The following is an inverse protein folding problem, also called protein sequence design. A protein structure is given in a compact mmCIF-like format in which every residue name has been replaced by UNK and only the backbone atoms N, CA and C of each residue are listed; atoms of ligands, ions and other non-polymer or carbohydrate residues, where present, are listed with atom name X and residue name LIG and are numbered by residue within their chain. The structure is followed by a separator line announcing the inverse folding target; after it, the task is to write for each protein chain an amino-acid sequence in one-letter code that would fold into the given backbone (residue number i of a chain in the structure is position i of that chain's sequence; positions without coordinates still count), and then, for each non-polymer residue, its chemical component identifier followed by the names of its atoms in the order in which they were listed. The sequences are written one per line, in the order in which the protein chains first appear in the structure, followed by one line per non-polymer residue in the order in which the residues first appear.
data_IF_667752761880
#
_entry.id   IF_667752761880
#
_cell.length_a   1.000
_cell.length_b   1.000
_cell.length_c   1.000
_cell.angle_alpha   90.00
_cell.angle_beta   90.00
_cell.angle_gamma   90.00
#
_symmetry.space_group_name_H-M   'P 1'
#
loop_
_entity.id
_entity.type
_entity.pdbx_description
1 polymer ?
#
# COMPACT_ATOMS: atom_id res chain seq x y z
N UNK A 1 -0.31 -2.53 2.58
CA UNK A 1 -0.79 -1.89 1.26
C UNK A 1 -2.38 -0.81 1.64
N UNK A 2 -2.96 -0.07 1.12
CA UNK A 2 -3.60 0.34 0.98
C UNK A 2 -4.87 -0.28 0.19
N UNK A 3 -6.22 -0.66 0.15
CA UNK A 3 -7.08 -1.16 -1.20
C UNK A 3 -8.61 -1.11 -0.60
N UNK A 4 -8.70 -0.24 -1.64
CA UNK A 4 -10.66 -0.12 -1.26
C UNK A 4 -11.14 -1.42 -2.23
N UNK A 5 -11.79 -2.30 -1.62
CA UNK A 5 -12.45 -3.43 -1.93
C UNK A 5 -14.30 -3.56 -2.66
N UNK A 6 -14.46 -2.38 -3.44
CA UNK A 6 -15.71 -1.59 -3.97
C UNK A 6 -16.82 -2.37 -3.27
N UNK A 7 -17.03 -2.09 -2.43
CA UNK A 7 -18.59 -2.59 -1.18
C UNK A 7 -18.56 -3.82 -1.12
N UNK A 8 -17.41 -4.27 -0.82
CA UNK A 8 -16.95 -5.86 -0.60
C UNK A 8 -18.42 -6.51 0.71
N UNK A 9 -19.82 -7.08 0.55
CA UNK A 9 -20.53 -7.23 1.54
C UNK A 9 -20.93 -8.72 1.13
N UNK A 10 -20.83 -9.11 2.22
CA UNK A 10 -21.20 -10.80 2.60
C UNK A 10 -23.15 -11.07 2.32
N UNK A 11 -23.32 -9.95 2.52
CA UNK A 11 -24.70 -10.01 2.63
C UNK A 11 -25.43 -9.27 1.45
N UNK A 12 -26.54 -9.69 0.45
CA UNK A 12 -26.90 -9.15 -0.74
C UNK A 12 -27.97 -9.18 -1.00
N UNK A 13 -28.66 -8.72 -2.11
CA UNK A 13 -30.15 -8.03 -2.22
C UNK A 13 -30.77 -9.20 -2.66
N UNK A 14 -30.63 -10.45 -3.53
CA UNK A 14 -30.58 -11.27 -4.51
C UNK A 14 -30.29 -12.83 -3.83
N UNK A 15 -30.61 -13.26 -2.68
CA UNK A 15 -30.55 -15.03 -2.80
C UNK A 15 -29.46 -15.63 -1.43
N UNK A 16 -28.72 -14.45 -1.06
CA UNK A 16 -27.76 -14.76 -0.03
C UNK A 16 -27.37 -14.53 1.13
N UNK A 17 -28.43 -13.86 2.03
CA UNK A 17 -28.39 -12.93 3.81
C UNK A 17 -29.07 -11.84 3.54
N UNK A 18 -29.20 -11.13 4.73
CA UNK A 18 -30.40 -11.31 5.36
C UNK A 18 -31.74 -10.86 4.71
N UNK A 19 -32.82 -11.65 4.91
CA UNK A 19 -34.14 -10.84 4.70
C UNK A 19 -34.59 -9.64 5.51
N UNK A 20 -33.50 -9.65 6.18
CA UNK A 20 -33.81 -7.73 7.16
C UNK A 20 -32.65 -6.87 6.75
N UNK A 21 -31.89 -7.29 5.55
CA UNK A 21 -30.98 -5.87 4.73
C UNK A 21 -30.22 -5.98 6.06
N UNK A 22 -29.01 -4.61 5.87
CA UNK A 22 -27.45 -3.92 5.88
C UNK A 22 -28.08 -2.87 6.77
N UNK A 23 -27.07 -2.76 7.92
CA UNK A 23 -27.19 -1.49 8.89
C UNK A 23 -26.67 -0.28 8.48
N UNK A 24 -27.47 0.75 8.55
CA UNK A 24 -26.51 2.05 8.20
C UNK A 24 -27.19 2.88 9.41
N UNK A 25 -26.31 4.04 9.69
CA UNK A 25 -27.12 4.45 11.16
C UNK A 25 -28.43 4.03 11.97
N UNK A 26 -27.95 2.41 11.94
CA UNK A 26 -28.77 2.17 13.21
C UNK A 26 -30.49 1.64 12.47
N UNK A 27 -30.31 1.82 11.51
CA UNK A 27 -31.47 1.51 10.38
C UNK A 27 -30.86 0.10 9.61
N UNK A 28 -32.01 -0.68 9.63
CA UNK A 28 -31.80 -2.28 8.69
C UNK A 28 -32.63 -2.35 7.29
N UNK A 29 -31.95 -2.17 6.35
CA UNK A 29 -32.72 -2.29 5.10
C UNK A 29 -31.95 -2.70 3.61
N UNK A 30 -32.70 -3.55 2.75
CA UNK A 30 -32.28 -4.22 1.94
C UNK A 30 -31.54 -3.26 0.78
N UNK A 31 -31.77 -2.15 0.78
CA UNK A 31 -31.25 -0.82 0.06
C UNK A 31 -30.05 -0.14 0.59
N UNK A 32 -29.84 -0.76 2.13
CA UNK A 32 -28.25 -0.50 2.80
C UNK A 32 -27.22 -1.23 2.54
N UNK A 33 -27.82 -2.83 1.81
CA UNK A 33 -26.33 -3.29 1.42
C UNK A 33 -25.91 -2.73 -0.08
N UNK A 34 -24.67 -2.48 -0.05
CA UNK A 34 -24.08 -2.34 -0.93
C UNK A 34 -22.83 -3.32 -1.78
N UNK A 35 -22.43 -3.19 -2.83
CA UNK A 35 -21.92 -4.23 -3.68
C UNK A 35 -22.80 -5.52 -4.61
N UNK A 36 -22.55 -6.71 -4.31
CA UNK A 36 -22.79 -7.90 -5.55
C UNK A 36 -24.49 -8.00 -5.09
N UNK A 37 -24.82 -8.27 -6.09
CA UNK A 37 -26.76 -7.94 -5.87
C UNK A 37 -26.77 -9.68 -5.43
N UNK A 38 -26.04 -10.57 -6.18
CA UNK A 38 -26.74 -12.38 -5.92
C UNK A 38 -24.91 -12.62 -5.73
N UNK A 39 -25.15 -14.05 -5.61
CA UNK A 39 -23.79 -15.14 -5.23
C UNK A 39 -23.02 -15.38 -6.45
N UNK A 40 -22.96 -14.93 -7.20
CA UNK A 40 -22.59 -15.41 -8.79
C UNK A 40 -21.83 -13.99 -8.82
N UNK A 41 -22.13 -12.36 -8.76
CA UNK A 41 -21.36 -11.38 -8.46
C UNK A 41 -20.64 -11.46 -7.40
N UNK A 42 -20.92 -11.85 -6.15
CA UNK A 42 -20.02 -11.88 -5.06
C UNK A 42 -19.00 -12.56 -5.14
N UNK A 43 -19.29 -13.41 -6.00
CA UNK A 43 -18.37 -14.97 -6.41
C UNK A 43 -17.37 -14.05 -7.50
N UNK A 44 -17.64 -13.50 -8.71
CA UNK A 44 -16.59 -12.64 -9.45
C UNK A 44 -16.13 -11.31 -8.89
N UNK A 45 -16.82 -10.52 -8.24
CA UNK A 45 -16.03 -9.93 -6.63
C UNK A 45 -15.06 -10.46 -5.96
N UNK A 46 -14.99 -11.43 -5.22
CA UNK A 46 -14.58 -11.62 -4.14
C UNK A 46 -13.22 -12.29 -4.82
N UNK A 47 -13.21 -12.89 -6.54
CA UNK A 47 -11.98 -13.69 -7.10
C UNK A 47 -10.88 -12.33 -7.44
N UNK A 48 -11.84 -11.09 -8.10
CA UNK A 48 -10.94 -10.36 -8.27
C UNK A 48 -10.13 -9.57 -7.29
N UNK A 49 -10.49 -9.33 -6.52
CA UNK A 49 -10.33 -8.60 -5.00
C UNK A 49 -8.69 -9.87 -4.27
N UNK A 50 -9.26 -11.37 -4.40
CA UNK A 50 -8.29 -12.01 -3.97
C UNK A 50 -7.08 -12.19 -5.01
N UNK A 51 -7.17 -12.41 -6.27
CA UNK A 51 -5.74 -11.78 -7.16
C UNK A 51 -5.40 -10.75 -6.74
N UNK A 52 -6.30 -9.60 -6.86
CA UNK A 52 -5.08 -8.30 -6.46
C UNK A 52 -4.44 -8.32 -5.42
N UNK A 53 -5.14 -9.09 -3.98
CA UNK A 53 -4.19 -9.12 -2.70
C UNK A 53 -3.33 -10.28 -3.33
N UNK A 54 -3.05 -11.28 -3.45
CA UNK A 54 -2.24 -12.35 -3.20
C UNK A 54 -1.11 -11.66 -4.77
N UNK A 55 -1.28 -10.64 -5.70
CA UNK A 55 -0.66 -10.03 -6.37
C UNK A 55 0.13 -9.12 -5.67
N UNK A 56 -0.69 -8.05 -4.95
CA UNK A 56 -0.09 -7.58 -3.99
C UNK A 56 1.40 -7.96 -2.96
N UNK A 57 0.51 -9.08 -2.48
CA UNK A 57 1.41 -9.68 -1.66
C UNK A 57 2.10 -8.98 -0.62
N UNK A 58 1.41 -7.95 0.14
CA UNK A 58 1.62 -7.18 1.52
C UNK A 58 1.45 -7.61 2.49
N UNK A 59 2.62 -7.44 3.87
CA UNK A 59 3.22 -8.09 4.44
C UNK A 59 1.43 -7.85 5.54
N UNK A 60 0.35 -6.82 5.17
CA UNK A 60 -0.53 -5.87 5.92
C UNK A 60 -1.12 -5.27 4.71
N UNK A 61 -2.31 -5.17 4.91
CA UNK A 61 -3.33 -4.70 4.22
C UNK A 61 -4.63 -3.84 4.91
N UNK A 62 -4.50 -2.47 4.31
CA UNK A 62 -5.62 -1.81 5.30
C UNK A 62 -6.60 -1.71 4.01
N UNK A 63 -7.82 -2.04 4.24
CA UNK A 63 -9.55 -2.41 3.45
C UNK A 63 -10.20 -1.54 3.89
N UNK A 64 -10.38 -0.89 2.89
CA UNK A 64 -11.74 0.28 2.68
C UNK A 64 -12.85 -0.75 2.55
N UNK A 65 -14.32 -0.30 2.59
CA UNK A 65 -15.66 -0.43 1.87
C UNK A 65 -15.62 -2.10 1.74
N UNK A 66 -15.40 -2.05 3.46
CA UNK A 66 -15.91 -3.82 4.47
C UNK A 66 -17.02 -3.78 4.81
N UNK A 67 -18.23 -4.84 4.54
CA UNK A 67 -19.29 -4.36 5.15
C UNK A 67 -19.35 -4.36 6.86
N UNK A 68 -20.09 -3.42 7.23
CA UNK A 68 -20.05 -3.33 8.64
C UNK A 68 -21.24 -3.84 9.59
N UNK A 69 -20.73 -5.59 9.49
CA UNK A 69 -21.44 -6.78 10.43
C UNK A 69 -20.22 -7.61 11.11
N UNK A 70 -19.67 -6.72 12.27
CA UNK A 70 -18.50 -7.14 12.58
C UNK A 70 -17.64 -7.80 11.97
N UNK A 71 -16.73 -8.80 12.15
CA UNK A 71 -15.67 -9.65 11.15
C UNK A 71 -15.96 -10.12 10.31
N UNK A 72 -17.02 -10.83 9.76
CA UNK A 72 -18.24 -11.39 8.92
C UNK A 72 -17.10 -11.77 7.45
N UNK A 73 -17.60 -10.19 7.11
CA UNK A 73 -17.21 -9.82 5.58
C UNK A 73 -15.48 -9.83 5.97
N UNK A 74 -14.79 -9.38 6.82
CA UNK A 74 -13.33 -9.56 6.51
C UNK A 74 -12.60 -10.70 7.06
N UNK A 75 -13.56 -11.74 7.44
CA UNK A 75 -13.39 -13.11 7.72
C UNK A 75 -13.43 -13.91 6.67
N UNK A 76 -14.17 -14.00 5.94
CA UNK A 76 -14.69 -14.28 4.36
C UNK A 76 -13.59 -14.20 3.54
N UNK A 77 -13.12 -13.18 3.30
CA UNK A 77 -12.12 -12.72 2.62
C UNK A 77 -10.92 -13.39 2.67
N UNK A 78 -10.46 -13.23 3.94
CA UNK A 78 -9.32 -13.61 4.64
C UNK A 78 -9.58 -15.49 4.06
N UNK A 79 -10.45 -15.70 4.39
CA UNK A 79 -10.74 -17.31 3.80
C UNK A 79 -10.58 -17.60 2.54
N UNK A 80 -10.81 -16.63 1.95
CA UNK A 80 -10.80 -16.65 0.51
C UNK A 80 -9.22 -16.51 -0.11
N UNK A 81 -8.74 -15.52 0.60
CA UNK A 81 -6.95 -15.24 0.24
C UNK A 81 -6.45 -16.60 0.57
N UNK A 82 -6.70 -16.48 1.76
CA UNK A 82 -5.76 -18.38 2.07
C UNK A 82 -5.84 -19.29 1.31
N UNK A 83 -6.95 -19.60 0.71
CA UNK A 83 -7.60 -20.85 -0.03
C UNK A 83 -6.49 -20.59 -0.99
N UNK A 84 -6.19 -19.20 -1.58
CA UNK A 84 -5.44 -18.64 -3.01
C UNK A 84 -3.95 -18.47 -2.67
N UNK A 85 -3.56 -18.61 -1.32
CA UNK A 85 -1.82 -18.14 -1.03
C UNK A 85 -1.65 -19.02 -0.18
N UNK A 86 -2.25 -20.44 0.47
CA UNK A 86 -2.18 -21.21 1.75
C UNK A 86 -2.53 -20.62 2.88
N UNK A 87 -3.15 -21.72 3.93
CA UNK A 87 -3.78 -21.75 4.95
C UNK A 87 -2.62 -21.00 5.74
N UNK A 88 -3.47 -19.98 6.51
CA UNK A 88 -2.94 -19.55 7.58
C UNK A 88 -2.15 -18.42 6.88
N UNK A 89 -1.86 -17.81 5.73
CA UNK A 89 -1.01 -17.28 5.26
C UNK A 89 -1.32 -15.24 6.27
N UNK A 90 -2.56 -15.08 5.99
CA UNK A 90 -3.54 -14.08 6.46
C UNK A 90 -4.07 -14.42 7.41
N UNK A 91 -4.33 -13.25 8.47
CA UNK A 91 -5.49 -13.08 9.32
C UNK A 91 -5.86 -11.55 9.77
N UNK A 92 -7.36 -11.67 10.26
CA UNK A 92 -7.67 -10.11 10.68
C UNK A 92 -7.30 -9.85 11.58
N UNK A 93 -6.66 -8.40 12.23
CA UNK A 93 -6.81 -7.71 13.41
C UNK A 93 -7.78 -8.14 14.10
N UNK A 94 -8.23 -7.78 15.63
CA UNK A 94 -9.14 -8.00 16.19
C UNK A 94 -10.11 -6.59 15.82
N UNK A 95 -11.64 -7.37 16.26
CA UNK A 95 -12.54 -6.45 15.84
C UNK A 95 -12.87 -5.25 17.11
N UNK A 96 -12.49 -3.80 16.82
CA UNK A 96 -12.37 -2.52 17.63
C UNK A 96 -13.72 -2.54 18.58
N UNK A 97 -13.88 -1.93 19.68
CA UNK A 97 -15.06 -1.88 19.98
C UNK A 97 -16.05 -1.23 19.89
N UNK A 98 -15.88 -0.20 18.46
CA UNK A 98 -16.59 0.55 17.30
C UNK A 98 -16.12 0.27 16.35
N UNK A 99 -17.01 0.29 15.19
CA UNK A 99 -16.55 0.25 13.93
C UNK A 99 -17.18 1.56 13.52
N UNK A 100 -17.87 2.44 13.99
CA UNK A 100 -18.83 2.79 13.41
C UNK A 100 -20.47 2.91 12.89
N UNK A 101 -20.66 3.69 12.49
CA UNK A 101 -22.75 3.91 12.20
C UNK A 101 -22.65 3.57 10.34
N UNK A 102 -21.56 3.37 9.65
CA UNK A 102 -21.92 3.57 7.96
C UNK A 102 -22.17 1.70 7.78
N UNK A 103 -22.35 1.64 6.85
CA UNK A 103 -22.81 0.35 6.20
C UNK A 103 -21.54 -0.56 5.55
N UNK A 104 -20.60 0.47 5.48
CA UNK A 104 -19.17 -0.42 5.25
C UNK A 104 -18.19 0.18 6.39
N UNK A 105 -16.95 -0.20 6.82
CA UNK A 105 -15.92 0.30 8.01
C UNK A 105 -14.88 0.22 6.92
N UNK A 106 -13.77 0.24 8.13
CA UNK A 106 -12.09 -0.19 7.99
C UNK A 106 -11.80 -1.48 8.07
N UNK A 107 -11.05 -2.43 7.73
CA UNK A 107 -10.71 -3.82 8.08
C UNK A 107 -9.01 -3.61 7.89
N UNK A 108 -8.51 -4.51 9.19
CA UNK A 108 -6.74 -4.87 9.00
C UNK A 108 -7.05 -6.04 8.32
N UNK A 109 -5.95 -6.61 7.26
CA UNK A 109 -5.96 -8.07 7.36
C UNK A 109 -3.83 -8.05 7.49
N UNK A 110 -3.24 -8.91 7.85
CA UNK A 110 -2.12 -9.46 8.00
C UNK A 110 -1.31 -10.16 7.78
N UNK A 111 -0.17 -10.72 7.67
CA UNK A 111 0.43 -11.63 7.59
C UNK A 111 1.10 -12.43 9.04
N UNK A 112 0.65 -13.02 9.87
CA UNK A 112 1.07 -13.43 11.34
C UNK A 112 2.92 -13.94 11.64
N UNK A 113 2.87 -14.57 10.38
CA UNK A 113 4.57 -14.87 10.30
C UNK A 113 5.76 -13.94 10.15
N UNK A 114 5.25 -13.00 9.92
CA UNK A 114 5.76 -11.20 9.52
C UNK A 114 5.94 -10.13 10.63
N UNK A 115 4.14 -10.04 11.19
CA UNK A 115 3.94 -9.34 11.79
C UNK A 115 3.11 -9.76 13.14
N UNK A 116 3.76 -9.08 14.67
CA UNK A 116 2.84 -9.29 15.99
C UNK A 116 2.01 -8.11 16.05
N UNK A 117 0.71 -7.74 16.42
CA UNK A 117 0.09 -6.94 17.07
C UNK A 117 0.55 -6.57 18.69
N UNK A 118 1.05 -5.37 18.62
CA UNK A 118 1.35 -4.95 19.83
C UNK A 118 0.17 -3.90 20.31
N UNK A 119 -0.82 -5.30 21.36
CA UNK A 119 -2.29 -4.92 21.59
C UNK A 119 -3.10 -4.78 20.96
N UNK A 120 -4.81 -4.84 21.39
CA UNK A 120 -5.70 -4.90 20.57
C UNK A 120 -5.78 -3.66 19.33
N UNK A 121 -6.03 -4.05 18.19
CA UNK A 121 -6.81 -2.53 17.33
C UNK A 121 -7.53 -1.61 17.84
N UNK A 122 -7.49 -0.63 17.66
CA UNK A 122 -8.29 0.43 17.68
C UNK A 122 -8.64 1.61 17.03
N UNK A 123 -10.08 1.79 17.48
CA UNK A 123 -11.12 2.86 16.58
C UNK A 123 -10.86 4.33 17.50
N UNK A 124 -10.84 5.03 16.12
CA UNK A 124 -10.74 6.48 16.60
C UNK A 124 -12.55 6.81 16.63
N UNK A 125 -13.57 6.75 17.78
CA UNK A 125 -14.80 6.87 18.22
C UNK A 125 -15.30 8.52 18.31
N UNK A 126 -14.49 9.04 17.85
CA UNK A 126 -14.78 10.34 17.90
C UNK A 126 -16.06 10.52 16.86
N UNK A 127 -16.95 11.78 17.42
CA UNK A 127 -18.33 11.62 16.40
C UNK A 127 -18.15 12.80 15.16
N UNK A 128 -16.82 13.03 14.90
CA UNK A 128 -16.46 13.54 13.30
C UNK A 128 -16.59 12.58 12.15
N UNK A 129 -16.28 11.31 12.70
CA UNK A 129 -15.79 10.02 11.97
C UNK A 129 -16.91 9.07 11.87
N UNK A 130 -17.98 9.45 10.90
CA UNK A 130 -18.76 8.28 9.96
C UNK A 130 -18.24 6.88 10.16
N UNK A 131 -17.06 6.66 9.88
CA UNK A 131 -16.39 5.29 9.58
C UNK A 131 -14.78 5.66 10.40
N UNK A 132 -14.73 5.35 11.36
CA UNK A 132 -13.70 5.65 12.52
C UNK A 132 -12.56 4.92 11.63
N UNK A 133 -11.40 5.76 11.57
CA UNK A 133 -10.28 5.42 11.73
C UNK A 133 -9.66 4.47 12.56
N UNK A 134 -9.26 3.07 11.94
CA UNK A 134 -8.65 2.10 12.67
C UNK A 134 -7.19 2.26 12.72
N UNK A 135 -6.79 1.94 14.16
CA UNK A 135 -5.27 2.16 14.37
C UNK A 135 -4.86 0.21 14.62
N UNK A 136 -3.31 0.11 14.55
CA UNK A 136 -2.98 -1.14 14.78
C UNK A 136 -1.46 -1.23 14.81
N UNK A 137 -0.60 -1.17 16.12
CA UNK A 137 0.51 -0.80 15.87
C UNK A 137 0.98 -2.50 15.62
N UNK A 138 1.92 -2.69 14.94
CA UNK A 138 2.92 -4.07 14.78
C UNK A 138 4.40 -4.21 15.39
N UNK A 139 4.26 -4.96 15.56
CA UNK A 139 6.43 -5.16 15.67
C UNK A 139 6.66 -6.37 14.91
N UNK A 140 8.03 -6.12 14.06
CA UNK A 140 8.27 -7.35 13.25
C UNK A 140 9.09 -7.73 14.30
N UNK A 141 9.64 -8.99 13.84
CA UNK A 141 10.52 -9.97 14.90
C UNK A 141 11.61 -9.53 15.03
N UNK A 142 12.16 -8.48 14.46
CA UNK A 142 13.60 -7.40 14.99
C UNK A 142 13.24 -6.65 15.73
N UNK A 143 12.08 -6.62 16.59
CA UNK A 143 11.54 -5.36 17.56
C UNK A 143 11.11 -4.28 16.80
N UNK A 144 11.40 -3.62 15.72
CA UNK A 144 10.74 -2.76 15.08
C UNK A 144 9.49 -2.82 15.07
N UNK A 145 8.84 -1.67 15.63
CA UNK A 145 7.38 -1.33 15.48
C UNK A 145 7.12 -0.11 14.82
N UNK A 146 5.59 0.10 14.16
CA UNK A 146 4.92 0.94 13.18
C UNK A 146 3.61 0.65 13.70
N UNK A 147 2.89 1.91 13.85
CA UNK A 147 1.77 1.99 13.73
C UNK A 147 0.74 2.19 12.39
N UNK A 148 0.10 1.48 12.01
CA UNK A 148 -0.85 1.45 11.06
C UNK A 148 -1.83 2.18 11.22
N UNK A 149 -2.60 2.84 10.18
CA UNK A 149 -3.49 3.96 10.62
C UNK A 149 -4.46 3.91 9.50
N UNK A 150 -5.80 2.88 9.41
CA UNK A 150 -6.94 2.91 7.94
C UNK A 150 -7.71 3.69 7.97
N UNK A 151 -8.02 4.67 7.02
CA UNK A 151 -9.17 5.89 7.00
C UNK A 151 -10.20 5.46 6.08
N UNK A 152 -10.66 6.28 5.64
CA UNK A 152 -11.66 5.81 4.79
C UNK A 152 -13.21 7.38 5.20
N UNK A 153 -12.21 8.67 5.00
CA UNK A 153 -12.80 9.99 5.05
C UNK A 153 -14.36 10.04 4.48
N UNK A 154 -15.38 11.30 5.06
CA UNK A 154 -16.79 10.77 4.28
C UNK A 154 -16.24 11.19 2.83
N UNK A 155 -17.38 10.72 1.68
CA UNK A 155 -17.39 10.63 0.64
C UNK A 155 -17.97 11.74 -0.15
N UNK A 156 -17.25 11.99 -1.30
CA UNK A 156 -17.78 13.04 -2.11
C UNK A 156 -19.25 12.61 -2.88
N UNK A 157 -19.99 11.70 -2.80
CA UNK A 157 -20.70 11.10 -3.79
C UNK A 157 -22.14 11.45 -3.13
N UNK A 158 -22.07 12.69 -2.00
CA UNK A 158 -23.92 13.04 -2.08
C UNK A 158 -22.73 14.65 -1.64
N UNK A 159 -24.25 15.62 -1.27
CA UNK A 159 -23.95 17.25 -0.35
C UNK A 159 -25.18 16.85 0.78
N UNK A 160 -25.11 17.74 1.77
CA UNK A 160 -25.91 18.17 2.86
C UNK A 160 -26.90 18.67 1.88
N UNK A 161 -28.11 18.38 2.47
CA UNK A 161 -29.50 19.20 2.27
C UNK A 161 -29.18 20.84 2.80
N UNK A 162 -29.50 21.89 2.21
CA UNK A 162 -29.66 22.87 1.92
C UNK A 162 -30.17 23.71 3.24
N UNK A 163 -29.91 23.87 4.04
CA UNK A 163 -29.96 25.05 5.26
C UNK A 163 -30.50 23.64 5.93
N UNK A 164 -29.47 22.61 6.16
CA UNK A 164 -29.41 21.84 7.41
C UNK A 164 -28.17 22.37 8.40
N UNK A 165 -28.35 21.21 9.50
CA UNK A 165 -27.17 22.56 10.53
C UNK A 165 -25.87 22.07 9.99
N UNK A 166 -25.84 20.81 9.33
CA UNK A 166 -24.45 20.31 8.54
C UNK A 166 -24.15 21.16 7.52
N UNK A 167 -25.05 21.75 6.85
CA UNK A 167 -24.73 22.63 5.43
C UNK A 167 -23.46 23.44 5.51
N UNK A 168 -23.17 24.12 7.09
CA UNK A 168 -22.16 25.32 6.53
C UNK A 168 -20.68 24.22 6.13
N UNK A 169 -19.85 25.00 5.29
CA UNK A 169 -18.86 23.97 4.96
C UNK A 169 -18.63 22.94 4.04
N UNK A 170 -20.00 22.40 4.29
CA UNK A 170 -20.08 21.04 3.53
C UNK A 170 -20.96 21.21 2.18
N UNK A 171 -21.36 22.12 1.76
CA UNK A 171 -21.88 22.41 0.71
C UNK A 171 -20.81 22.51 -0.30
N UNK A 172 -20.77 22.48 -1.72
CA UNK A 172 -19.74 22.31 -2.97
C UNK A 172 -20.27 24.25 -3.24
N UNK A 173 -18.86 24.53 -2.69
CA UNK A 173 -18.62 25.81 -2.80
C UNK A 173 -17.85 26.66 -4.53
N UNK A 174 -17.71 25.42 -5.12
CA UNK A 174 -17.26 25.37 -6.90
C UNK A 174 -15.87 25.73 -6.97
N UNK A 175 -15.69 25.49 -5.83
CA UNK A 175 -13.43 25.32 -5.35
C UNK A 175 -13.35 24.02 -6.48
N UNK A 176 -13.44 22.97 -7.10
CA UNK A 176 -13.14 21.64 -7.10
C UNK A 176 -13.15 20.24 -5.71
N UNK A 177 -13.14 21.07 -4.57
CA UNK A 177 -12.93 20.34 -3.59
C UNK A 177 -14.40 19.37 -3.24
N UNK A 178 -15.66 19.63 -3.65
CA UNK A 178 -16.62 18.74 -3.86
C UNK A 178 -17.19 18.94 -2.06
N UNK A 179 -18.68 18.62 -2.31
CA UNK A 179 -19.32 18.44 -1.09
C UNK A 179 -18.36 17.68 0.03
N UNK A 180 -19.09 18.08 1.48
CA UNK A 180 -18.34 17.84 2.67
C UNK A 180 -16.74 17.96 3.23
N UNK A 181 -16.62 18.94 2.59
CA UNK A 181 -14.72 19.63 2.43
C UNK A 181 -14.81 19.87 3.94
N UNK A 182 -15.38 20.49 4.57
CA UNK A 182 -15.43 20.67 6.33
C UNK A 182 -15.76 19.81 6.71
N UNK A 183 -16.31 18.76 6.56
CA UNK A 183 -15.91 17.55 7.49
C UNK A 183 -14.90 16.99 7.42
N UNK A 184 -14.41 16.25 6.02
CA UNK A 184 -13.11 16.12 5.48
C UNK A 184 -12.21 16.45 6.39
N UNK A 185 -12.20 17.89 6.21
CA UNK A 185 -11.04 19.08 7.05
C UNK A 185 -11.15 18.37 8.66
N UNK A 186 -11.85 18.44 9.24
CA UNK A 186 -11.93 18.00 10.44
C UNK A 186 -12.09 16.61 10.78
N UNK A 187 -11.78 15.49 10.00
CA UNK A 187 -11.23 14.39 10.35
C UNK A 187 -10.35 14.37 9.72
N UNK A 188 -9.66 14.96 9.12
CA UNK A 188 -7.69 14.97 9.43
C UNK A 188 -7.45 16.00 10.42
N UNK A 189 -8.17 16.96 11.35
CA UNK A 189 -7.65 17.33 12.20
C UNK A 189 -7.66 16.03 13.71
N UNK A 190 -8.98 15.42 13.27
CA UNK A 190 -9.35 14.61 14.32
C UNK A 190 -7.96 13.49 14.35
N UNK A 191 -8.01 12.96 13.05
CA UNK A 191 -6.80 11.90 12.52
C UNK A 191 -5.54 11.98 13.10
N UNK A 192 -4.72 13.51 13.50
CA UNK A 192 -3.76 14.13 13.61
C UNK A 192 -3.67 13.63 15.46
N UNK A 193 -4.52 14.28 16.35
CA UNK A 193 -5.03 14.09 17.94
C UNK A 193 -4.74 12.86 17.80
N UNK A 194 -5.64 11.71 16.81
CA UNK A 194 -5.65 10.58 16.97
C UNK A 194 -4.16 9.85 16.85
N UNK A 195 -3.16 9.95 15.99
CA UNK A 195 -2.35 9.23 15.98
C UNK A 195 -1.03 9.36 16.99
N UNK A 196 -1.50 11.03 17.43
CA UNK A 196 -0.49 11.54 19.27
C UNK A 196 -1.10 10.74 20.25
N UNK A 197 -1.86 10.15 20.13
CA UNK A 197 -2.15 9.69 21.45
C UNK A 197 -2.27 8.14 21.03
N UNK A 198 -2.02 7.69 19.64
CA UNK A 198 -1.84 6.18 19.45
C UNK A 198 -0.15 6.20 19.91
N UNK A 199 0.53 7.18 19.26
CA UNK A 199 2.09 6.98 19.47
C UNK A 199 2.67 6.70 20.89
N UNK A 200 1.57 7.54 21.66
CA UNK A 200 2.08 8.01 23.48
C UNK A 200 1.69 6.72 24.26
N UNK A 201 0.32 6.02 23.71
CA UNK A 201 0.02 4.67 24.09
C UNK A 201 0.44 3.46 24.18
N UNK A 202 1.21 3.21 22.80
CA UNK A 202 1.93 2.41 22.24
C UNK A 202 3.73 2.16 22.55
N UNK A 203 3.86 3.76 22.71
CA UNK A 203 5.40 4.38 22.64
C UNK A 203 6.10 3.55 21.51
N UNK A 204 5.12 3.82 19.97
CA UNK A 204 6.19 3.69 18.73
C UNK A 204 5.86 5.64 18.64
N UNK A 205 6.85 5.48 17.62
CA UNK A 205 7.83 6.80 16.72
C UNK A 205 6.93 6.52 15.53
N UNK A 206 6.64 5.65 14.89
CA UNK A 206 5.76 5.42 13.78
C UNK A 206 4.68 5.45 13.30
N UNK A 207 4.55 6.07 12.53
CA UNK A 207 2.44 6.08 11.91
C UNK A 207 2.98 6.32 10.86
N UNK A 208 1.70 5.66 10.20
CA UNK A 208 1.83 5.58 8.62
C UNK A 208 0.24 5.57 8.34
N UNK A 209 -0.33 6.45 7.59
CA UNK A 209 -1.61 6.64 7.19
C UNK A 209 -2.02 6.49 5.98
N UNK A 210 -2.72 5.20 6.12
CA UNK A 210 -2.89 4.69 4.45
C UNK A 210 -4.94 4.98 4.34
N UNK A 211 -5.25 5.23 3.18
CA UNK A 211 -7.10 4.56 3.33
C UNK A 211 -7.14 5.70 2.12
N UNK A 212 -8.37 5.65 2.03
CA UNK A 212 -9.39 6.48 0.90
C UNK A 212 -9.54 7.84 1.67
N UNK A 213 -9.10 8.87 1.50
CA UNK A 213 -9.24 9.98 2.31
C UNK A 213 -10.36 11.02 1.48
N UNK A 214 -10.90 10.71 0.72
CA UNK A 214 -11.93 11.28 -0.50
C UNK A 214 -10.90 12.98 -0.30
N UNK A 215 -10.02 12.82 -0.87
CA UNK A 215 -9.60 14.62 -0.81
C UNK A 215 -8.65 14.35 -1.80
N UNK A 216 -8.63 14.95 -2.66
CA UNK A 216 -7.20 15.35 -3.99
C UNK A 216 -6.21 15.50 -3.15
N UNK A 217 -5.03 15.45 -3.19
CA UNK A 217 -3.67 16.18 -3.01
C UNK A 217 -3.49 17.14 -2.25
N UNK A 218 -3.92 18.16 -3.28
CA UNK A 218 -3.96 19.72 -2.82
C UNK A 218 -5.31 20.49 -2.04
N UNK A 219 -6.46 19.10 -1.48
CA UNK A 219 -7.55 19.77 -0.84
C UNK A 219 -7.05 19.77 0.58
N UNK A 220 -8.27 21.04 1.35
CA UNK A 220 -7.99 21.29 2.23
C UNK A 220 -7.48 20.22 3.56
N UNK A 221 -8.02 18.97 3.06
CA UNK A 221 -7.81 17.97 4.60
C UNK A 221 -6.66 17.54 4.22
N UNK A 222 -6.29 17.33 2.92
CA UNK A 222 -4.35 16.67 2.64
C UNK A 222 -3.64 17.84 3.34
N UNK A 223 -4.01 19.21 2.97
CA UNK A 223 -3.06 20.87 3.35
C UNK A 223 -2.79 20.34 4.93
N UNK A 224 -3.70 20.32 5.84
CA UNK A 224 -4.36 20.26 6.80
C UNK A 224 -3.21 18.99 7.94
N UNK A 225 -2.97 17.76 6.95
CA UNK A 225 -1.90 16.72 7.29
C UNK A 225 -0.93 17.31 6.95
N UNK A 226 -0.28 17.92 6.20
CA UNK A 226 0.91 18.05 5.49
C UNK A 226 1.56 19.20 6.01
N UNK A 227 1.24 20.27 6.44
CA UNK A 227 1.44 21.10 7.02
C UNK A 227 1.61 21.31 8.63
N UNK A 228 0.98 20.04 9.01
CA UNK A 228 1.22 19.98 10.19
C UNK A 228 2.37 18.96 10.47
N UNK A 229 3.48 18.80 9.60
CA UNK A 229 4.76 18.25 9.43
C UNK A 229 4.79 16.38 9.23
N UNK A 230 3.00 16.07 8.65
CA UNK A 230 3.18 14.90 8.18
C UNK A 230 3.78 14.82 6.63
N UNK A 231 4.40 14.08 6.05
CA UNK A 231 4.77 14.14 4.50
C UNK A 231 4.21 12.63 3.54
N UNK A 232 3.31 13.90 2.90
CA UNK A 232 2.89 12.64 1.41
C UNK A 232 3.68 12.24 0.87
N UNK A 233 3.84 10.68 1.02
CA UNK A 233 4.88 9.97 0.28
C UNK A 233 4.45 9.56 -0.98
N UNK A 234 3.40 9.79 -1.65
CA UNK A 234 2.89 9.34 -3.19
C UNK A 234 3.56 10.44 -3.93
N UNK A 235 3.42 12.20 -2.97
CA UNK A 235 4.23 13.04 -3.83
C UNK A 235 5.79 13.49 -3.79
N UNK A 236 6.16 12.22 -2.36
CA UNK A 236 7.42 12.82 -2.63
C UNK A 236 8.33 11.11 -4.01
N UNK A 237 7.38 9.90 -4.05
CA UNK A 237 8.00 8.98 -4.98
C UNK A 237 7.31 9.28 -6.22
N UNK A 238 6.32 10.30 -6.06
CA UNK A 238 5.16 10.05 -8.05
C UNK A 238 4.66 11.03 -7.44
N UNK A 239 5.12 12.73 -8.05
CA UNK A 239 4.29 13.39 -7.70
C UNK A 239 3.03 13.73 -8.75
N UNK A 240 2.94 12.73 -9.47
CA UNK A 240 1.71 12.65 -10.84
C UNK A 240 1.19 11.32 -10.22
N UNK A 241 1.31 10.81 -8.95
CA UNK A 241 0.07 9.69 -8.80
C UNK A 241 -0.94 10.02 -8.72
N UNK A 242 -1.91 9.04 -9.27
CA UNK A 242 -3.29 8.92 -9.45
C UNK A 242 -3.83 7.43 -8.69
N UNK A 243 -5.40 7.68 -8.30
CA UNK A 243 -6.14 6.66 -7.40
C UNK A 243 -7.22 6.20 -7.87
N UNK A 244 -7.54 7.42 -8.68
CA UNK A 244 -9.10 7.52 -9.00
C UNK A 244 -9.57 8.37 -10.44
N UNK A 245 -10.16 8.08 -11.19
CA UNK A 245 -10.48 9.13 -12.58
C UNK A 245 -12.23 9.40 -12.72
N UNK A 246 -12.42 10.57 -12.78
CA UNK A 246 -13.79 11.18 -12.29
C UNK A 246 -14.18 12.56 -13.33
N UNK A 247 -15.12 11.92 -14.42
CA UNK A 247 -15.49 12.95 -15.72
C UNK A 247 -13.88 13.38 -16.11
N UNK A 248 -13.22 12.25 -16.55
CA UNK A 248 -12.13 12.32 -16.97
C UNK A 248 -11.10 13.28 -16.79
N UNK A 249 -11.35 13.62 -15.54
CA UNK A 249 -9.68 14.25 -14.31
C UNK A 249 -9.27 12.62 -13.48
N UNK A 250 -7.74 12.91 -13.59
CA UNK A 250 -7.04 11.77 -12.95
C UNK A 250 -6.82 12.53 -11.44
N UNK A 251 -6.83 12.21 -10.42
CA UNK A 251 -6.45 12.61 -8.98
C UNK A 251 -6.29 11.51 -8.22
N UNK A 252 -5.59 11.62 -6.92
CA UNK A 252 -5.59 10.45 -5.97
C UNK A 252 -6.22 10.65 -4.60
N UNK A 253 -7.55 10.00 -5.09
CA UNK A 253 -7.81 9.69 -3.31
C UNK A 253 -7.37 8.85 -2.24
N UNK A 254 -6.85 7.90 -2.65
CA UNK A 254 -5.80 7.04 -1.77
C UNK A 254 -4.69 7.36 -1.71
N UNK A 255 -4.21 7.82 0.04
CA UNK A 255 -2.82 8.39 0.16
C UNK A 255 -2.05 7.42 0.85
N UNK A 256 -0.70 7.78 1.06
CA UNK A 256 0.05 6.97 1.84
C UNK A 256 0.91 8.63 2.59
N UNK A 257 0.38 8.89 4.02
CA UNK A 257 1.30 9.94 5.03
C UNK A 257 1.75 9.62 6.07
N UNK A 258 3.39 9.42 6.25
CA UNK A 258 3.76 9.48 7.26
C UNK A 258 4.24 10.48 7.95
N UNK A 259 4.24 10.18 9.72
CA UNK A 259 5.02 10.85 10.34
C UNK A 259 6.95 11.25 9.79
N UNK A 260 7.20 12.19 10.61
CA UNK A 260 8.93 12.44 10.64
C UNK A 260 9.48 11.21 10.55
N UNK A 261 9.29 10.43 11.49
CA UNK A 261 9.99 9.36 11.96
C UNK A 261 9.67 8.19 10.88
N UNK A 262 8.15 7.79 10.68
CA UNK A 262 7.84 6.57 9.66
C UNK A 262 8.45 7.50 8.18
N UNK A 263 8.17 8.45 7.75
CA UNK A 263 8.26 8.95 6.54
C UNK A 263 10.38 8.57 6.14
N UNK A 264 11.26 8.58 6.93
CA UNK A 264 12.58 8.43 7.24
C UNK A 264 12.78 6.79 6.55
N UNK A 265 11.65 5.95 6.78
CA UNK A 265 12.04 4.49 6.96
C UNK A 265 10.92 3.91 5.58
N UNK A 266 9.90 4.88 4.99
CA UNK A 266 9.27 4.40 3.74
C UNK A 266 10.40 4.84 2.45
N UNK A 267 10.15 3.47 1.94
CA UNK A 267 11.62 3.21 0.44
C UNK A 267 10.67 3.17 -0.74
N UNK A 268 9.54 3.21 -0.88
CA UNK A 268 9.06 3.71 -1.78
C UNK A 268 7.23 3.49 -2.18
N UNK A 269 6.77 4.23 -2.40
CA UNK A 269 5.08 4.38 -3.14
C UNK A 269 5.04 4.03 -4.13
N UNK A 270 3.93 3.23 -4.60
CA UNK A 270 3.07 2.83 -5.66
C UNK A 270 1.98 3.20 -5.70
N UNK A 271 0.89 3.79 -7.03
CA UNK A 271 -0.32 3.06 -6.98
C UNK A 271 -0.13 2.33 -8.10
N UNK A 272 -0.73 0.77 -8.01
CA UNK A 272 -0.50 -0.27 -8.93
C UNK A 272 -2.02 0.44 -9.28
N UNK A 273 -1.68 0.64 -10.99
CA UNK A 273 -2.81 0.86 -11.59
C UNK A 273 -3.24 -0.40 -12.55
N UNK A 274 -4.53 -0.83 -11.41
CA UNK A 274 -5.63 -2.25 -12.16
C UNK A 274 -6.63 -1.38 -12.11
N UNK A 275 -7.00 -0.21 -11.82
CA UNK A 275 -8.68 -0.25 -11.26
C UNK A 275 -9.18 1.32 -11.88
N UNK A 276 -8.30 2.46 -11.73
CA UNK A 276 -8.84 3.98 -12.31
C UNK A 276 -8.68 3.61 -13.58
N UNK A 277 -8.32 2.87 -14.53
CA UNK A 277 -8.23 3.46 -16.01
C UNK A 277 -9.14 2.42 -16.55
N UNK A 278 -9.55 1.41 -15.64
CA UNK A 278 -10.23 0.20 -16.06
C UNK A 278 -11.80 0.24 -16.77
N UNK A 279 -12.78 -0.11 -17.36
CA UNK A 279 -13.42 0.39 -17.86
C UNK A 279 -14.74 -0.07 -17.00
N UNK A 280 -15.78 0.53 -16.53
CA UNK A 280 -16.77 -0.34 -15.59
C UNK A 280 -17.20 -1.50 -16.19
N UNK A 281 -17.53 -1.75 -17.02
CA UNK A 281 -18.32 -2.64 -17.52
C UNK A 281 -17.41 -4.07 -17.39
N UNK A 282 -16.31 -4.17 -17.42
CA UNK A 282 -15.11 -5.20 -16.93
C UNK A 282 -15.06 -5.34 -15.46
N UNK A 283 -16.01 -4.90 -14.36
CA UNK A 283 -16.35 -5.28 -12.88
C UNK A 283 -17.32 -6.41 -12.95
N UNK A 284 -17.47 -7.11 -11.65
CA UNK A 284 -18.29 -8.37 -11.30
C UNK A 284 -19.60 -7.95 -11.49
N UNK A 285 -19.97 -7.34 -11.77
CA UNK A 285 -21.89 -7.32 -12.23
C UNK A 285 -22.07 -7.56 -13.40
N UNK A 286 -23.32 -8.49 -13.06
CA UNK A 286 -23.85 -9.14 -13.98
C UNK A 286 -24.79 -8.33 -15.10
N UNK A 287 -25.51 -6.84 -14.28
CA UNK A 287 -26.40 -6.41 -15.51
C UNK A 287 -25.93 -5.79 -16.59
N UNK A 288 -26.80 -5.53 -17.26
CA UNK A 288 -26.14 -4.99 -18.74
C UNK A 288 -25.31 -5.75 -19.56
N UNK A 289 -24.97 -7.08 -19.33
CA UNK A 289 -24.25 -7.58 -19.66
C UNK A 289 -24.24 -9.12 -20.40
N UNK A 290 -24.04 -9.40 -21.38
CA UNK A 290 -24.53 -11.35 -22.38
C UNK A 290 -24.30 -11.99 -20.54
N UNK A 291 -25.12 -13.52 -20.26
CA UNK A 291 -26.08 -14.09 -21.08
C UNK A 291 -27.76 -13.20 -21.06
N UNK A 292 -27.87 -11.86 -20.22
CA UNK A 292 -28.81 -11.22 -20.53
C UNK A 292 -29.53 -11.04 -21.71
N UNK A 293 -30.72 -11.23 -22.05
CA UNK A 293 -31.27 -10.47 -23.57
C UNK A 293 -32.08 -9.29 -23.99
N UNK A 294 -31.87 -8.88 -22.61
CA UNK A 294 -32.40 -7.21 -22.99
C UNK A 294 -31.57 -5.94 -21.75
N UNK A 295 -31.42 -5.27 -22.58
CA UNK A 295 -30.01 -4.15 -22.53
C UNK A 295 -30.67 -3.19 -23.17
N UNK A 296 -30.04 -1.71 -22.80
CA UNK A 296 -30.03 -0.42 -23.55
C UNK A 296 -31.39 0.16 -22.67
N UNK A 297 -31.98 1.77 -23.24
CA UNK A 297 -33.28 1.97 -22.79
C UNK A 297 -34.21 1.29 -23.16
N UNK A 298 -35.03 1.11 -22.27
CA UNK A 298 -36.41 0.00 -22.52
C UNK A 298 -35.88 -1.69 -22.84
N UNK A 299 -34.46 -2.03 -22.49
CA UNK A 299 -34.54 -3.07 -22.62
C UNK A 299 -34.48 -3.82 -24.18
N UNK A 300 -34.47 -3.46 -25.23
CA UNK A 300 -34.68 -3.80 -26.14
C UNK A 300 -33.67 -3.94 -27.26
N UNK A 301 -32.46 -3.84 -26.74
CA UNK A 301 -31.07 -4.35 -27.20
C UNK A 301 -30.26 -5.45 -26.40
N UNK A 302 -30.10 -6.00 -27.75
CA UNK A 302 -29.14 -7.48 -27.15
C UNK A 302 -27.75 -7.02 -26.18
N UNK A 303 -27.71 -8.00 -24.92
CA UNK A 303 -26.77 -7.20 -24.25
C UNK A 303 -25.17 -7.67 -24.96
N UNK A 304 -24.16 -6.37 -24.71
CA UNK A 304 -22.85 -7.33 -25.19
C UNK A 304 -22.25 -8.21 -24.61
N UNK A 305 -21.63 -8.91 -25.04
CA UNK A 305 -20.42 -10.22 -24.28
C UNK A 305 -20.26 -9.86 -23.15
N UNK A 306 -20.09 -10.15 -22.48
CA UNK A 306 -19.65 -10.39 -20.58
C UNK A 306 -17.83 -10.50 -21.16
N UNK A 307 -17.27 -8.94 -20.52
CA UNK A 307 -15.88 -8.60 -20.64
C UNK A 307 -15.03 -9.39 -19.39
N UNK A 308 -15.92 -9.76 -18.19
CA UNK A 308 -15.90 -10.10 -17.19
C UNK A 308 -14.38 -11.15 -17.36
N UNK A 309 -13.11 -10.92 -16.36
CA UNK A 309 -11.85 -11.82 -16.15
C UNK A 309 -12.07 -11.85 -14.74
N UNK A 310 -11.32 -13.21 -14.52
CA UNK A 310 -10.62 -13.30 -13.26
C UNK A 310 -9.57 -13.14 -12.79
N UNK A 311 -8.93 -12.01 -13.06
CA UNK A 311 -8.22 -11.11 -12.73
C UNK A 311 -8.41 -10.39 -12.16
N UNK A 312 -7.09 -9.53 -11.05
CA UNK A 312 -6.57 -8.38 -10.30
C UNK A 312 -7.39 -7.22 -11.20
N UNK A 313 -7.77 -6.65 -12.04
CA UNK A 313 -8.07 -6.02 -13.10
C UNK A 313 -9.91 -5.62 -12.69
N UNK A 314 -9.96 -4.38 -12.47
CA UNK A 314 -11.08 -3.58 -11.84
C UNK A 314 -11.99 -4.54 -10.79
N UNK A 315 -11.15 -4.81 -9.77
CA UNK A 315 -11.64 -5.14 -8.50
C UNK A 315 -11.73 -3.69 -7.46
N UNK A 316 -11.63 -3.10 -7.87
CA UNK A 316 -12.06 -1.68 -7.41
C UNK A 316 -12.50 -0.59 -8.56
N UNK A 317 -12.68 0.92 -7.90
CA UNK A 317 -12.72 1.98 -8.78
C UNK A 317 -11.55 2.65 -8.13
N UNK A 318 -11.15 2.50 -7.49
CA UNK A 318 -9.67 2.73 -6.46
C UNK A 318 -8.45 2.41 -6.98
N UNK A 319 -7.24 2.23 -7.53
CA UNK A 319 -5.96 2.20 -7.44
C UNK A 319 -5.53 1.95 -6.31
N UNK A 320 -5.03 0.59 -5.81
CA UNK A 320 -4.27 0.27 -4.24
C UNK A 320 -3.04 0.91 -4.46
N UNK A 321 -3.06 1.73 -3.25
CA UNK A 321 -1.76 2.37 -2.39
C UNK A 321 -0.74 0.76 -2.18
N UNK A 322 0.43 0.55 -2.65
CA UNK A 322 1.45 -0.34 -2.38
C UNK A 322 2.51 0.75 -1.48
N UNK A 323 2.85 0.37 0.40
CA UNK A 323 4.04 1.10 0.32
C UNK A 323 4.94 0.20 1.11
N UNK A 324 6.58 0.62 -0.16
CA UNK A 324 7.48 -0.39 1.06
C UNK A 324 8.39 0.30 1.53
N UNK A 325 8.70 -0.47 3.08
CA UNK A 325 8.93 -0.39 4.30
C UNK A 325 10.69 -0.92 4.30
N UNK A 326 11.22 0.30 4.96
CA UNK A 326 12.95 -0.33 5.20
C UNK A 326 12.71 -0.49 6.91
N UNK A 327 11.94 -1.22 7.85
CA UNK A 327 11.96 -1.16 8.98
C UNK A 327 13.70 -2.05 9.48
N UNK A 328 14.40 -1.52 9.47
CA UNK A 328 15.60 -2.31 9.94
C UNK A 328 15.95 -2.58 10.86
N UNK A 329 16.50 -4.15 11.68
CA UNK A 329 16.76 -3.88 13.44
C UNK A 329 17.52 -3.42 14.01
N UNK A 330 19.00 -3.05 12.97
CA UNK A 330 20.09 -2.11 13.50
C UNK A 330 20.61 -2.42 11.83
N UNK A 331 21.31 -0.69 12.13
CA UNK A 331 21.84 -0.43 11.13
C UNK A 331 24.05 -0.62 11.50
N UNK A 332 24.53 -1.26 11.03
CA UNK A 332 25.71 -1.84 11.23
C UNK A 332 26.55 -0.75 10.43
N UNK A 333 27.72 -0.06 11.21
CA UNK A 333 28.43 0.69 10.50
C UNK A 333 30.13 0.09 10.43
N UNK A 334 30.62 0.67 9.39
CA UNK A 334 32.13 0.11 9.28
C UNK A 334 33.02 1.33 9.73
N UNK A 335 34.79 1.24 9.76
CA UNK A 335 34.70 2.53 9.56
C UNK A 335 35.90 3.17 8.24
N UNK A 336 36.86 3.55 8.09
CA UNK A 336 37.50 3.75 7.13
C UNK A 336 38.33 2.25 6.07
N UNK A 337 38.46 2.04 7.16
CA UNK A 337 39.68 0.75 6.53
C UNK A 337 38.96 -0.47 6.44
N UNK A 338 39.19 -1.39 5.81
CA UNK A 338 39.04 -3.10 5.35
C UNK A 338 38.28 -3.31 6.64
N UNK A 339 37.08 -3.21 6.53
CA UNK A 339 35.78 -4.27 8.11
C UNK A 339 35.53 -5.55 7.90
N UNK A 340 35.60 -6.44 8.39
CA UNK A 340 34.56 -7.87 8.92
C UNK A 340 33.50 -7.49 9.43
N UNK A 341 32.41 -7.61 8.83
CA UNK A 341 31.11 -7.18 9.44
C UNK A 341 30.22 -8.27 9.59
N UNK A 342 29.76 -8.89 10.26
CA UNK A 342 28.70 -10.22 10.46
C UNK A 342 27.34 -9.59 11.27
N UNK A 343 26.53 -8.97 10.41
CA UNK A 343 25.29 -8.84 10.68
C UNK A 343 24.65 -9.74 11.92
N UNK A 344 23.68 -9.30 13.08
CA UNK A 344 22.69 -10.17 13.89
C UNK A 344 21.83 -11.13 12.71
N UNK A 345 21.16 -12.03 13.35
CA UNK A 345 19.67 -12.36 13.07
C UNK A 345 19.05 -11.01 13.01
N UNK A 346 18.48 -10.40 11.67
CA UNK A 346 17.01 -10.03 11.97
C UNK A 346 17.07 -9.13 10.38
N UNK A 347 16.30 -8.47 10.13
CA UNK A 347 16.44 -7.31 8.74
C UNK A 347 17.45 -6.24 9.11
N UNK A 348 18.77 -6.45 8.89
CA UNK A 348 19.41 -5.07 8.71
C UNK A 348 20.37 -4.80 8.09
N UNK A 349 20.40 -3.14 7.96
CA UNK A 349 21.26 -2.47 7.49
C UNK A 349 22.86 -2.17 7.75
N UNK A 350 23.21 -2.72 6.69
CA UNK A 350 24.97 -2.90 6.46
C UNK A 350 25.66 -1.78 5.57
N UNK A 351 26.26 -0.54 6.05
CA UNK A 351 27.19 0.41 5.43
C UNK A 351 28.33 0.31 6.22
N UNK A 352 29.42 -0.42 5.62
CA UNK A 352 30.94 -0.65 5.87
C UNK A 352 32.01 0.74 5.48
N UNK A 353 31.35 1.95 5.30
CA UNK A 353 31.85 2.91 4.65
C UNK A 353 33.48 2.35 3.62
N UNK A 354 34.32 3.34 3.61
CA UNK A 354 35.34 3.30 2.62
C UNK A 354 36.07 1.83 3.27
N UNK A 355 36.13 1.05 2.06
CA UNK A 355 37.49 0.16 2.58
C UNK A 355 37.09 -1.09 1.83
N UNK A 356 37.25 -2.14 1.70
CA UNK A 356 37.27 -3.40 0.70
C UNK A 356 36.86 -4.49 1.81
N UNK A 357 35.82 -4.38 1.94
CA UNK A 357 35.13 -5.06 3.18
C UNK A 357 35.08 -6.62 3.35
N UNK A 358 34.88 -6.98 4.01
CA UNK A 358 33.89 -8.23 3.87
C UNK A 358 32.69 -8.61 5.11
N UNK A 359 31.64 -8.30 4.31
CA UNK A 359 30.11 -8.21 4.94
C UNK A 359 28.98 -9.58 4.58
N UNK A 360 28.82 -9.69 5.75
CA UNK A 360 27.73 -11.01 6.01
C UNK A 360 26.49 -10.65 6.54
N UNK A 361 25.59 -10.93 6.49
CA UNK A 361 23.77 -10.35 6.48
C UNK A 361 23.28 -11.08 7.77
N UNK A 362 23.74 -12.54 7.85
CA UNK A 362 23.13 -13.63 8.67
C UNK A 362 21.23 -13.83 7.87
N UNK A 363 20.88 -14.30 9.26
CA UNK A 363 19.19 -14.37 8.66
C UNK A 363 18.44 -13.00 8.27
N UNK A 364 17.03 -12.85 7.95
CA UNK A 364 15.93 -12.02 8.19
C UNK A 364 16.56 -11.58 6.41
N UNK A 365 15.83 -10.24 5.98
CA UNK A 365 16.26 -9.55 4.65
C UNK A 365 16.88 -8.30 4.98
N UNK A 366 18.30 -8.58 4.29
CA UNK A 366 19.19 -7.70 4.46
C UNK A 366 19.32 -6.48 3.64
N UNK A 367 19.82 -5.18 4.28
CA UNK A 367 20.41 -4.12 3.02
C UNK A 367 21.73 -3.74 3.01
N UNK A 368 22.15 -3.85 1.96
CA UNK A 368 23.62 -3.52 1.86
C UNK A 368 24.09 -1.89 1.01
N UNK A 369 24.22 -0.78 1.98
CA UNK A 369 23.97 0.30 1.22
C UNK A 369 25.48 0.97 0.68
N UNK A 370 25.87 1.14 -0.49
CA UNK A 370 26.77 1.64 -1.00
C UNK A 370 26.41 3.25 -0.86
N UNK A 371 27.69 4.21 -1.14
CA UNK A 371 27.20 5.73 -1.14
C UNK A 371 28.56 6.16 -2.11
N UNK A 372 29.29 5.91 -2.13
CA UNK A 372 30.20 6.10 -3.12
C UNK A 372 30.82 5.09 -3.80
N UNK A 373 32.07 5.41 -4.87
CA UNK A 373 33.35 4.68 -5.11
C UNK A 373 34.12 4.37 -4.56
N UNK A 374 34.40 5.26 -3.31
CA UNK A 374 35.32 5.03 -2.39
C UNK A 374 35.15 3.19 -1.90
N UNK A 375 34.25 3.32 -1.62
CA UNK A 375 33.23 2.03 -0.30
C UNK A 375 33.70 0.89 -2.08
N UNK A 376 34.18 0.77 -3.08
CA UNK A 376 34.35 -0.28 -3.71
C UNK A 376 36.05 -1.59 -3.51
N UNK A 377 35.46 -2.85 -3.70
CA UNK A 377 35.99 -3.55 -4.08
C UNK A 377 35.77 -4.90 -2.26
N UNK A 378 34.62 -4.34 -1.92
CA UNK A 378 34.22 -5.27 -0.54
C UNK A 378 33.50 -7.20 -1.25
N UNK A 379 33.31 -7.71 -0.72
CA UNK A 379 32.41 -8.92 -0.95
C UNK A 379 31.47 -9.05 0.25
N UNK A 380 30.21 -9.33 -0.19
CA UNK A 380 29.25 -10.10 0.44
C UNK A 380 29.39 -11.58 0.32
N UNK A 381 29.19 -12.26 1.41
CA UNK A 381 29.26 -13.68 1.77
C UNK A 381 27.90 -14.72 1.46
N UNK A 382 27.15 -13.93 1.91
CA UNK A 382 25.22 -14.61 1.77
C UNK A 382 24.28 -13.67 1.50
N UNK A 383 24.56 -12.92 0.64
CA UNK A 383 23.65 -12.57 -0.07
C UNK A 383 22.87 -13.25 -0.94
N UNK A 384 21.53 -12.82 -0.71
CA UNK A 384 20.13 -13.77 -1.14
C UNK A 384 19.32 -13.13 -1.87
N UNK A 385 19.21 -13.16 -3.43
CA UNK A 385 18.04 -12.52 -4.19
C UNK A 385 16.91 -13.03 -4.29
N UNK A 386 16.08 -11.85 -4.09
CA UNK A 386 14.62 -11.86 -3.94
C UNK A 386 14.48 -11.28 -2.40
N UNK A 387 15.46 -11.84 -1.52
CA UNK A 387 15.26 -11.56 0.25
C UNK A 387 16.23 -10.34 0.74
N UNK A 388 17.37 -10.04 0.09
CA UNK A 388 18.26 -9.09 0.62
C UNK A 388 18.80 -8.12 -0.23
N UNK A 389 18.89 -6.65 -0.30
CA UNK A 389 19.09 -5.47 -1.33
C UNK A 389 20.54 -4.95 -0.91
N UNK A 390 20.76 -4.46 -2.33
CA UNK A 390 22.01 -3.80 -2.61
C UNK A 390 21.67 -2.08 -2.33
N UNK A 391 21.18 -0.96 -1.64
CA UNK A 391 21.30 0.27 -2.31
C UNK A 391 22.35 0.79 -2.56
N UNK A 392 21.99 1.15 -3.56
CA UNK A 392 22.94 1.98 -4.73
C UNK A 392 22.47 3.52 -4.93
N UNK A 393 21.16 4.14 -4.05
CA UNK A 393 20.72 5.32 -4.71
C UNK A 393 21.40 6.67 -4.30
N UNK A 394 22.42 6.08 -3.23
CA UNK A 394 22.96 7.32 -2.95
C UNK A 394 24.39 7.42 -3.53
N UNK A 395 25.06 6.19 -4.59
CA UNK A 395 26.18 6.15 -5.05
C UNK A 395 25.66 6.90 -6.51
N UNK A 396 24.18 6.28 -6.89
CA UNK A 396 24.23 6.72 -8.33
C UNK A 396 23.49 8.08 -8.39
N UNK A 397 23.60 8.90 -7.28
CA UNK A 397 23.26 10.61 -7.31
C UNK A 397 24.59 10.71 -6.77
N UNK A 398 25.30 10.23 -6.72
CA UNK A 398 27.01 10.97 -6.42
C UNK A 398 27.81 10.90 -8.15
N UNK A 399 27.42 10.19 -8.68
CA UNK A 399 27.77 10.50 -10.04
C UNK A 399 26.96 10.75 -11.23
N UNK A 400 25.72 11.48 -10.89
CA UNK A 400 24.74 12.19 -11.45
C UNK A 400 23.83 11.28 -12.49
N UNK A 401 23.79 9.93 -12.40
CA UNK A 401 23.35 9.15 -13.04
C UNK A 401 21.73 8.50 -12.36
N UNK A 402 20.57 9.11 -12.55
CA UNK A 402 19.58 7.81 -12.47
C UNK A 402 19.13 6.95 -12.70
N UNK A 403 18.29 5.95 -11.32
CA UNK A 403 18.61 4.64 -11.05
C UNK A 403 17.80 3.87 -12.62
N UNK A 404 16.89 4.86 -13.10
CA UNK A 404 16.48 4.16 -14.40
C UNK A 404 16.57 4.19 -15.58
N UNK A 405 17.79 4.57 -15.69
CA UNK A 405 18.85 4.43 -17.12
C UNK A 405 20.08 3.76 -16.61
N UNK A 406 20.49 3.43 -15.37
CA UNK A 406 21.83 3.08 -15.05
C UNK A 406 22.12 1.37 -15.70
N UNK A 407 20.98 0.68 -15.98
CA UNK A 407 21.63 -0.69 -16.73
C UNK A 407 21.40 -0.11 -18.09
N UNK A 408 20.61 0.45 -18.69
CA UNK A 408 20.55 1.03 -20.43
C UNK A 408 21.70 1.40 -20.86
N UNK A 409 22.36 2.63 -19.94
CA UNK A 409 23.64 2.67 -20.41
C UNK A 409 25.05 2.25 -19.66
N UNK A 410 24.75 1.34 -19.25
CA UNK A 410 25.79 0.30 -18.96
C UNK A 410 26.22 0.99 -17.43
N UNK A 411 26.12 1.87 -16.77
CA UNK A 411 26.72 2.33 -15.72
C UNK A 411 26.72 0.92 -14.36
N UNK A 412 25.52 0.45 -14.27
CA UNK A 412 25.73 -0.59 -13.55
C UNK A 412 25.79 -1.87 -14.45
N UNK A 413 26.38 -2.83 -14.11
CA UNK A 413 26.59 -4.10 -14.56
C UNK A 413 26.72 -5.40 -13.71
N UNK A 414 26.40 -6.55 -13.90
CA UNK A 414 25.99 -7.91 -13.40
C UNK A 414 27.32 -8.56 -14.09
N UNK A 415 28.81 -8.84 -13.53
CA UNK A 415 29.31 -9.64 -14.52
C UNK A 415 30.07 -11.14 -13.59
N UNK A 416 29.83 -12.16 -14.38
CA UNK A 416 29.81 -13.65 -13.74
C UNK A 416 31.56 -13.60 -13.74
N UNK A 417 31.47 -14.10 -12.19
CA UNK A 417 32.98 -14.45 -11.81
C UNK A 417 33.32 -15.79 -11.29
N UNK A 418 33.49 -16.99 -12.41
CA UNK A 418 33.20 -18.15 -11.51
C UNK A 418 31.23 -18.28 -10.93
N UNK A 419 31.44 -18.78 -9.85
CA UNK A 419 30.25 -19.00 -9.11
C UNK A 419 30.19 -17.77 -8.21
N UNK A 420 30.76 -16.55 -8.73
CA UNK A 420 30.13 -15.47 -7.95
C UNK A 420 29.76 -14.08 -8.86
N UNK A 421 29.08 -13.36 -8.97
CA UNK A 421 28.86 -11.81 -9.27
C UNK A 421 29.37 -10.98 -9.11
N UNK A 422 30.19 -10.18 -10.04
CA UNK A 422 30.57 -8.96 -9.69
C UNK A 422 29.62 -7.33 -9.94
N UNK A 423 29.49 -7.19 -9.13
CA UNK A 423 28.25 -5.54 -9.23
C UNK A 423 29.55 -5.03 -9.45
N UNK A 424 29.69 -4.13 -10.67
CA UNK A 424 30.72 -3.35 -11.70
C UNK A 424 29.55 -1.52 -11.57
N UNK A 425 30.39 -0.78 -11.07
CA UNK A 425 29.76 0.88 -11.48
C UNK A 425 31.00 0.99 -12.37
N UNK A 426 30.32 1.72 -13.46
CA UNK A 426 30.91 1.94 -14.76
C UNK A 426 30.85 3.48 -14.85
N UNK A 427 31.36 4.65 -14.36
CA UNK A 427 31.20 6.43 -13.77
C UNK A 427 30.57 6.99 -14.99
N UNK A 428 31.33 6.61 -16.22
CA UNK A 428 30.21 7.11 -17.62
C UNK A 428 29.53 6.57 -18.70
N UNK A 429 29.61 5.03 -17.91
CA UNK A 429 28.66 4.34 -18.62
C UNK A 429 29.32 3.92 -19.91
N UNK A 430 28.85 2.85 -20.89
CA UNK A 430 29.60 1.89 -21.77
C UNK A 430 30.12 2.72 -23.07
N UNK A 431 29.63 3.78 -23.16
CA UNK A 431 30.28 4.55 -24.37
C UNK A 431 31.18 5.71 -24.03
N UNK A 432 32.05 5.96 -22.44
CA UNK A 432 32.59 6.38 -21.76
C UNK A 432 34.32 6.13 -21.65
N UNK A 433 35.32 6.50 -21.80
CA UNK A 433 36.59 6.12 -21.46
C UNK A 433 37.02 5.33 -19.99
N UNK A 434 35.90 5.39 -18.84
CA UNK A 434 36.41 5.21 -17.83
C UNK A 434 36.06 3.64 -17.93
N UNK A 435 36.64 2.82 -17.65
CA UNK A 435 36.86 1.59 -16.96
C UNK A 435 36.43 0.90 -16.18
N UNK A 436 35.02 -0.37 -16.23
CA UNK A 436 34.38 -0.53 -15.08
C UNK A 436 34.90 -0.85 -13.85
N UNK A 437 34.33 -0.47 -12.54
CA UNK A 437 35.28 -1.02 -11.74
C UNK A 437 34.26 -1.94 -10.50
N UNK A 438 34.69 -2.97 -10.09
CA UNK A 438 33.83 -3.90 -9.19
C UNK A 438 33.64 -3.03 -8.16
N UNK A 439 31.98 -2.63 -7.66
CA UNK A 439 31.81 -2.14 -6.39
C UNK A 439 31.99 -3.23 -5.61
N UNK A 440 31.02 -4.04 -5.57
CA UNK A 440 31.22 -5.10 -4.65
C UNK A 440 31.34 -6.69 -5.36
N UNK A 441 31.60 -7.89 -4.58
CA UNK A 441 31.51 -9.33 -5.30
C UNK A 441 30.45 -9.62 -4.16
N UNK A 442 29.29 -10.25 -4.87
CA UNK A 442 28.30 -11.70 -3.94
C UNK A 442 29.16 -12.68 -4.42
N UNK A 443 29.19 -13.24 -3.12
CA UNK A 443 29.72 -14.71 -3.24
C UNK A 443 28.59 -15.56 -3.21
N UNK A 444 28.55 -16.72 -4.45
CA UNK A 444 27.71 -17.83 -4.26
C UNK A 444 26.77 -17.58 -5.48
N UNK A 445 26.22 -16.18 -5.44
CA UNK A 445 25.09 -15.44 -6.36
C UNK A 445 25.24 -15.71 -7.81
N UNK A 446 24.62 -16.06 -8.37
CA UNK A 446 24.45 -15.82 -9.96
C UNK A 446 24.21 -14.53 -10.64
N UNK A 447 24.92 -14.07 -12.02
CA UNK A 447 24.06 -12.56 -12.26
C UNK A 447 22.38 -12.96 -12.63
N UNK A 448 21.93 -14.14 -13.40
CA UNK A 448 21.10 -14.26 -13.42
C UNK A 448 19.56 -14.77 -12.54
N UNK A 449 19.84 -14.84 -11.55
CA UNK A 449 18.84 -14.55 -10.01
C UNK A 449 19.02 -13.38 -9.86
N UNK A 450 19.98 -12.53 -10.17
CA UNK A 450 20.02 -10.84 -9.62
C UNK A 450 18.56 -10.24 -10.77
N UNK A 451 17.33 -9.95 -9.58
CA UNK A 451 16.42 -9.22 -10.64
C UNK A 451 17.05 -7.48 -10.34
N UNK A 452 17.08 -6.98 -11.26
CA UNK A 452 17.60 -5.35 -10.95
C UNK A 452 17.01 -4.73 -10.36
N UNK A 453 15.41 -4.42 -10.58
CA UNK A 453 14.59 -3.57 -9.99
C UNK A 453 14.03 -4.14 -8.41
N UNK A 454 14.59 -5.53 -8.70
CA UNK A 454 14.06 -6.13 -7.11
C UNK A 454 15.51 -6.09 -6.13
N UNK A 455 16.22 -5.95 -6.25
CA UNK A 455 17.48 -6.96 -5.59
C UNK A 455 18.23 -5.28 -5.79
N UNK A 456 18.30 -4.54 -6.40
CA UNK A 456 19.32 -3.30 -6.74
C UNK A 456 18.70 -1.55 -6.54
N UNK A 457 17.25 -2.36 -6.74
CA UNK A 457 16.29 -0.73 -6.66
C UNK A 457 16.61 -0.25 -8.43
N UNK A 458 16.75 -0.85 -9.27
CA UNK A 458 17.12 -0.05 -10.61
C UNK A 458 15.80 0.10 -11.14
N UNK A 459 15.18 0.66 -11.87
CA UNK A 459 14.06 0.90 -12.75
C UNK A 459 14.17 0.62 -13.91
#
# INVERSE_FOLDING_TARGET
ASFNVLNYFTAYTNGGGTANGCSLGGTVSTANCRGANNAAEFTRQQTKIVEAMAAIDADVLGLMEIQNNGNTAAANLVAALNARVGAGTYVTTSLPSDTGSDAIRVAMIYKPARLVPVGAAVSDNHTVNNRPTLAQTFSLTNGETFTLLVNHFKSKGSCPTAGATNNNGNADSGDGQGCWNGLRSQQAQRLRDFVAERLTATRSSDALLIGDLNAYAQEDPILALTSSGFADQVQRFNAFGYSYVFDGGAGRLDHAIANTSMAAKVNRVVHWHINADEAAVTDYNTEFKAPALSCGAGGTSLCPSDPFTATPYRSSDHDPVVVGLNLYNQVWTGSAGADVITAAAGDDLIWASVGADLLTGGAGSNGFAYRSMREAGGTITDFVPGKDRIDLSALLASINTASSTALGRGVVRLVAAGAHTLLQIDTDGSAGPVQPRTLVTLRHVTPASIVPLRDLGLN
#
